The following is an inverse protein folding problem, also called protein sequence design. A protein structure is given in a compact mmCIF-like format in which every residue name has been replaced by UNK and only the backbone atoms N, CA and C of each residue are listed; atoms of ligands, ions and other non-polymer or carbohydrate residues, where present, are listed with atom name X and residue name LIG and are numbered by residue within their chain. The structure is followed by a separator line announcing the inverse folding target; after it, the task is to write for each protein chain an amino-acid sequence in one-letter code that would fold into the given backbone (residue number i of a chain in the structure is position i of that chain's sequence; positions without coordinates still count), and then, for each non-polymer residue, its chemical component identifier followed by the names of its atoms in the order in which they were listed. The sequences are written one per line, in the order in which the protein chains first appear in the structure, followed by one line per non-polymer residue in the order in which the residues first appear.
data_IF_278887811275
#
_entry.id   IF_278887811275
#
_cell.length_a   1.000
_cell.length_b   1.000
_cell.length_c   1.000
_cell.angle_alpha   90.00
_cell.angle_beta   90.00
_cell.angle_gamma   90.00
#
_symmetry.space_group_name_H-M   'P 1'
#
loop_
_entity.id
_entity.type
_entity.pdbx_description
1 polymer ?
#
# COMPACT_ATOMS: atom_id res chain seq x y z
N UNK A 1 2.35 -0.54 -18.43
CA UNK A 1 3.87 -0.51 -17.89
C UNK A 1 4.88 -0.96 -18.85
N UNK A 2 6.11 -0.52 -18.75
CA UNK A 2 7.31 -0.94 -19.58
C UNK A 2 7.64 -2.37 -18.72
N UNK A 3 8.27 -2.86 -19.22
CA UNK A 3 9.64 -4.10 -18.78
C UNK A 3 10.41 -3.29 -17.51
N UNK A 4 10.95 -2.28 -17.62
CA UNK A 4 11.78 -1.58 -16.95
C UNK A 4 10.97 -1.18 -15.52
N UNK A 5 10.20 -0.43 -15.05
CA UNK A 5 8.94 -0.33 -14.40
C UNK A 5 8.90 -0.85 -13.75
N UNK A 6 8.46 -2.57 -14.65
CA UNK A 6 7.68 -3.82 -13.75
C UNK A 6 8.96 -4.12 -12.94
N UNK A 7 9.68 -4.38 -13.30
CA UNK A 7 11.11 -4.60 -12.58
C UNK A 7 11.74 -3.98 -11.56
N UNK A 8 11.63 -2.68 -11.77
CA UNK A 8 11.79 -1.50 -10.30
C UNK A 8 10.40 -1.71 -9.49
N UNK A 9 9.14 -2.02 -9.55
CA UNK A 9 8.25 -2.38 -8.76
C UNK A 9 8.54 -3.44 -8.30
N UNK A 10 8.78 -4.36 -8.40
CA UNK A 10 9.34 -5.89 -8.13
C UNK A 10 10.28 -5.42 -7.09
N UNK A 11 11.50 -5.18 -7.43
CA UNK A 11 12.51 -4.95 -6.82
C UNK A 11 12.11 -4.30 -5.69
N UNK A 12 11.93 -2.92 -5.32
CA UNK A 12 11.05 -1.99 -4.60
C UNK A 12 10.02 -2.89 -3.54
N UNK A 13 9.09 -3.68 -3.72
CA UNK A 13 8.54 -4.16 -3.32
C UNK A 13 9.45 -5.92 -2.52
N UNK A 14 10.22 -5.94 -3.07
CA UNK A 14 10.82 -7.18 -2.35
C UNK A 14 11.58 -6.70 -0.78
N UNK A 15 12.75 -5.64 -1.52
CA UNK A 15 12.89 -4.76 -0.25
C UNK A 15 12.66 -4.36 0.65
N UNK A 16 11.05 -3.84 0.62
CA UNK A 16 9.96 -3.56 1.55
C UNK A 16 9.61 -4.57 2.93
N UNK A 17 9.18 -5.60 1.54
CA UNK A 17 8.92 -6.56 2.05
C UNK A 17 9.50 -7.58 3.18
N UNK A 18 11.02 -7.44 2.73
CA UNK A 18 12.54 -8.19 3.51
C UNK A 18 12.38 -7.01 4.75
N UNK A 19 12.63 -5.69 4.92
CA UNK A 19 12.60 -5.30 5.79
C UNK A 19 11.40 -4.68 6.56
N UNK A 20 10.24 -4.74 5.95
CA UNK A 20 9.72 -5.12 6.62
C UNK A 20 8.79 -6.08 7.64
N UNK A 21 9.61 -7.58 7.12
CA UNK A 21 9.66 -8.69 7.51
C UNK A 21 10.12 -8.75 9.09
N UNK A 22 11.77 -7.71 9.27
CA UNK A 22 12.92 -8.02 9.60
C UNK A 22 12.29 -6.68 10.54
N UNK A 23 11.59 -6.03 10.76
CA UNK A 23 11.35 -4.79 11.32
C UNK A 23 9.61 -5.61 12.21
N UNK A 24 9.09 -6.66 12.06
CA UNK A 24 8.01 -7.00 12.38
C UNK A 24 8.55 -7.66 13.69
N UNK A 25 8.07 -8.19 14.86
CA UNK A 25 8.30 -9.01 16.12
C UNK A 25 7.53 -9.96 15.68
N UNK A 26 6.65 -10.60 15.18
CA UNK A 26 5.39 -11.29 14.30
C UNK A 26 5.97 -12.52 13.67
N UNK A 27 5.98 -13.93 13.19
CA UNK A 27 6.14 -14.27 12.00
C UNK A 27 5.46 -13.74 10.88
N UNK A 28 6.28 -13.35 9.93
CA UNK A 28 5.67 -13.03 8.68
C UNK A 28 5.71 -13.51 7.34
N UNK A 29 4.44 -14.09 7.10
CA UNK A 29 4.91 -15.13 5.42
C UNK A 29 4.89 -13.82 3.97
N UNK A 30 5.61 -13.79 3.29
CA UNK A 30 6.04 -13.39 2.03
C UNK A 30 5.53 -14.40 1.45
N UNK A 31 4.40 -13.95 0.45
CA UNK A 31 3.41 -14.87 -0.65
C UNK A 31 4.39 -14.05 -1.96
N UNK A 32 5.75 -14.61 -2.31
CA UNK A 32 5.72 -15.01 -3.48
C UNK A 32 5.63 -15.47 -4.53
N UNK A 33 4.05 -15.82 -4.74
CA UNK A 33 3.80 -16.44 -5.91
C UNK A 33 4.01 -16.03 -7.26
N UNK A 34 4.41 -16.84 -8.28
CA UNK A 34 4.47 -16.08 -9.77
C UNK A 34 3.20 -15.74 -10.37
N UNK A 35 3.93 -13.94 -10.15
CA UNK A 35 2.52 -13.40 -10.96
C UNK A 35 1.90 -14.16 -11.86
N UNK A 36 0.82 -14.97 -12.43
CA UNK A 36 0.23 -15.47 -13.40
C UNK A 36 -0.74 -15.63 -12.93
N UNK A 37 -1.57 -14.77 -11.44
CA UNK A 37 -3.02 -15.23 -11.43
C UNK A 37 -3.44 -13.91 -10.44
N UNK A 38 -3.33 -12.97 -11.20
CA UNK A 38 -4.35 -11.71 -11.07
C UNK A 38 -4.44 -10.95 -9.34
N UNK A 39 -3.43 -11.22 -8.23
CA UNK A 39 -2.85 -11.42 -7.05
C UNK A 39 -1.91 -10.53 -7.18
N UNK A 40 -1.69 -9.34 -6.51
CA UNK A 40 0.02 -8.63 -6.36
C UNK A 40 0.57 -9.65 -4.97
N UNK A 41 1.66 -10.15 -5.17
CA UNK A 41 2.42 -10.50 -3.91
C UNK A 41 2.13 -9.86 -2.93
N UNK A 42 1.63 -9.94 -1.58
CA UNK A 42 1.74 -9.56 -0.53
C UNK A 42 2.07 -10.52 0.86
N UNK A 43 2.06 -9.60 1.29
CA UNK A 43 3.19 -9.82 3.08
C UNK A 43 1.59 -9.91 3.65
N UNK A 44 1.73 -11.31 4.55
CA UNK A 44 0.49 -11.35 5.88
C UNK A 44 1.04 -12.22 7.10
N UNK A 45 0.71 -11.65 7.90
CA UNK A 45 0.90 -11.86 9.30
C UNK A 45 -0.05 -12.33 10.36
N UNK A 46 0.18 -12.98 11.17
CA UNK A 46 -0.98 -12.32 12.64
C UNK A 46 -0.72 -11.86 13.64
N UNK A 47 -1.21 -11.18 14.28
CA UNK A 47 -1.35 -10.34 15.35
C UNK A 47 -1.48 -10.66 16.61
N UNK A 48 -1.09 -10.05 18.01
CA UNK A 48 -0.82 -10.63 19.05
C UNK A 48 -2.69 -11.03 19.54
N UNK A 49 -3.32 -10.20 18.97
CA UNK A 49 -4.91 -10.26 18.67
C UNK A 49 -5.56 -12.27 18.37
N UNK A 50 -4.45 -12.27 17.15
CA UNK A 50 -4.83 -13.68 16.55
C UNK A 50 -5.74 -13.01 15.68
N UNK A 51 -5.27 -11.85 15.07
CA UNK A 51 -6.04 -11.50 13.81
C UNK A 51 -5.29 -11.71 12.67
N UNK A 52 -5.68 -12.04 11.82
CA UNK A 52 -4.74 -12.17 10.33
C UNK A 52 -4.75 -10.57 9.16
N UNK A 53 -3.58 -10.38 9.47
CA UNK A 53 -3.21 -9.26 8.83
C UNK A 53 -2.75 -8.98 7.45
N UNK A 54 -2.77 -8.53 6.19
CA UNK A 54 -2.14 -8.25 5.17
C UNK A 54 -1.67 -6.74 4.40
N UNK A 55 -0.36 -6.94 3.51
CA UNK A 55 0.20 -5.99 3.12
C UNK A 55 0.41 -5.99 1.35
N UNK A 56 0.15 -5.29 0.49
CA UNK A 56 0.12 -5.27 -0.43
C UNK A 56 0.93 -4.07 -1.32
N UNK A 57 1.44 -4.14 -2.43
CA UNK A 57 1.98 -2.93 -3.02
C UNK A 57 2.47 -3.13 -4.52
N UNK A 58 1.69 -2.33 -5.02
CA UNK A 58 1.28 -2.27 -6.24
C UNK A 58 1.63 -0.62 -6.87
N UNK A 59 1.93 -0.85 -8.32
CA UNK A 59 1.79 0.47 -8.89
C UNK A 59 0.87 0.78 -9.06
N UNK A 60 0.10 2.25 -8.69
CA UNK A 60 -1.31 2.43 -8.69
C UNK A 60 -1.08 3.88 -10.35
N UNK A 61 -0.09 4.33 -10.72
CA UNK A 61 0.34 4.65 -11.67
C UNK A 61 1.76 4.62 -12.24
N UNK A 62 1.87 4.22 -13.46
CA UNK A 62 3.31 3.91 -13.87
C UNK A 62 3.83 4.26 -15.61
N UNK A 63 4.54 4.74 -16.46
CA UNK A 63 4.79 5.29 -17.24
C UNK A 63 4.42 3.43 -17.88
N UNK A 64 3.63 3.94 -19.53
CA UNK A 64 3.39 2.96 -20.44
C UNK A 64 4.08 3.77 -21.59
N UNK A 65 3.25 2.60 -22.98
CA UNK A 65 4.00 2.65 -24.05
C UNK A 65 3.04 4.21 -24.71
N UNK A 66 1.57 4.39 -24.22
CA UNK A 66 0.62 4.99 -24.41
C UNK A 66 0.77 6.56 -23.86
N UNK A 67 1.45 6.72 -22.31
CA UNK A 67 2.17 7.41 -21.42
C UNK A 67 3.00 7.68 -21.20
N UNK A 68 4.58 7.31 -22.00
CA UNK A 68 5.66 7.41 -21.24
C UNK A 68 5.98 8.24 -20.26
N UNK A 69 5.71 9.32 -19.97
CA UNK A 69 6.18 10.37 -19.11
C UNK A 69 5.08 10.45 -18.27
N UNK A 70 3.94 9.57 -18.00
CA UNK A 70 3.22 9.07 -16.30
C UNK A 70 3.76 8.93 -15.23
N UNK A 71 4.13 9.91 -14.54
CA UNK A 71 4.91 9.21 -13.33
C UNK A 71 4.84 7.97 -12.29
N UNK A 72 5.77 7.24 -12.14
CA UNK A 72 5.48 5.66 -11.50
C UNK A 72 5.06 5.84 -9.99
N UNK A 73 4.00 6.15 -9.73
CA UNK A 73 3.38 6.30 -8.18
C UNK A 73 2.73 4.74 -7.49
N UNK A 74 3.37 4.65 -6.37
CA UNK A 74 3.16 3.27 -5.53
C UNK A 74 1.68 3.29 -4.75
N UNK A 75 1.15 2.45 -4.79
CA UNK A 75 0.36 2.44 -3.56
C UNK A 75 0.12 0.99 -2.44
N UNK A 76 0.14 1.73 -1.52
CA UNK A 76 0.24 0.68 -0.34
C UNK A 76 -1.15 0.20 0.32
N UNK A 77 -1.39 -1.21 0.36
CA UNK A 77 -2.71 -1.31 0.73
C UNK A 77 -2.65 -1.93 2.08
N UNK A 78 -3.08 -1.80 3.32
CA UNK A 78 -3.55 -2.59 4.72
C UNK A 78 -4.92 -2.79 4.74
N UNK A 79 -4.84 -4.78 4.94
CA UNK A 79 -6.33 -5.26 5.04
C UNK A 79 -7.44 -5.28 4.12
N UNK A 80 -7.47 -4.57 2.94
CA UNK A 80 -8.40 -4.22 1.53
C UNK A 80 -8.62 -5.26 1.27
N UNK A 81 -9.97 -5.66 1.30
CA UNK A 81 -10.96 -6.76 0.74
C UNK A 81 -10.74 -8.08 1.64
N UNK A 82 -10.62 -7.85 2.51
CA UNK A 82 -10.30 -8.75 3.78
C UNK A 82 -11.86 -10.02 4.42
N UNK A 83 -13.05 -8.73 3.74
CA UNK A 83 -13.93 -8.98 3.64
C UNK A 83 -15.08 -10.10 2.39
N UNK A 84 -13.80 -9.85 1.61
CA UNK A 84 -14.42 -10.81 0.42
C UNK A 84 -13.34 -12.49 0.45
N UNK A 85 -12.30 -12.13 0.92
CA UNK A 85 -11.43 -13.42 1.48
C UNK A 85 -11.99 -14.26 2.48
N UNK A 86 -13.03 -13.40 3.92
CA UNK A 86 -13.64 -14.14 5.03
C UNK A 86 -14.62 -15.10 4.01
N UNK A 87 -15.66 -14.53 3.65
CA UNK A 87 -16.66 -15.42 2.50
C UNK A 87 -16.08 -16.81 1.99
N UNK A 88 -14.79 -16.87 1.86
CA UNK A 88 -14.32 -17.98 1.17
C UNK A 88 -13.87 -19.17 2.27
N UNK A 89 -13.56 -18.88 3.35
CA UNK A 89 -13.03 -19.61 4.26
C UNK A 89 -13.75 -20.23 5.40
N UNK A 90 -14.72 -21.45 4.97
CA UNK A 90 -15.81 -21.78 6.09
C UNK A 90 -15.14 -23.18 6.18
N UNK A 91 -14.21 -23.71 6.43
CA UNK A 91 -13.38 -24.98 7.04
C UNK A 91 -12.07 -24.29 7.80
N UNK A 92 -11.74 -23.45 7.96
CA UNK A 92 -10.56 -23.74 9.11
C UNK A 92 -10.89 -22.56 9.98
N UNK A 93 -10.72 -22.35 11.43
CA UNK A 93 -11.68 -21.64 12.36
C UNK A 93 -11.49 -20.22 12.26
N UNK A 94 -12.24 -19.44 12.94
CA UNK A 94 -12.58 -18.00 12.04
C UNK A 94 -11.44 -17.26 12.13
N UNK A 95 -10.72 -16.85 11.27
CA UNK A 95 -9.40 -15.78 11.92
C UNK A 95 -10.14 -14.86 11.08
N UNK A 96 -10.05 -13.69 12.76
CA UNK A 96 -10.46 -12.61 13.10
C UNK A 96 -9.76 -11.73 11.74
N UNK A 97 -10.85 -11.05 10.82
CA UNK A 97 -9.58 -9.77 10.09
C UNK A 97 -9.49 -8.80 10.77
N UNK A 98 -8.25 -8.34 11.00
CA UNK A 98 -7.99 -7.20 11.29
C UNK A 98 -9.04 -5.99 10.45
N UNK A 99 -10.39 -5.55 10.39
CA UNK A 99 -11.17 -4.84 10.30
C UNK A 99 -10.98 -3.61 10.64
N UNK A 100 -10.44 -3.21 11.89
CA UNK A 100 -10.13 -1.76 12.44
C UNK A 100 -9.14 -1.45 11.64
N UNK A 101 -7.68 -1.94 11.53
CA UNK A 101 -7.28 -1.47 10.43
C UNK A 101 -6.40 -1.36 9.03
N UNK A 102 -7.64 -0.70 8.30
CA UNK A 102 -7.74 -1.28 6.93
C UNK A 102 -7.47 0.53 6.32
N UNK A 103 -6.66 0.83 5.34
CA UNK A 103 -6.18 1.77 4.39
C UNK A 103 -5.92 1.58 3.23
N UNK A 104 -5.31 2.91 2.68
CA UNK A 104 -4.56 3.09 1.61
C UNK A 104 -3.72 3.67 1.85
N UNK A 105 -2.17 3.71 1.47
CA UNK A 105 -1.15 4.51 1.10
C UNK A 105 -0.52 4.52 0.23
N UNK A 106 -0.91 6.51 -1.12
CA UNK A 106 -0.23 6.60 -2.34
C UNK A 106 0.95 7.21 -2.04
N UNK A 107 2.04 6.91 -2.69
CA UNK A 107 3.55 7.44 -2.72
C UNK A 107 4.95 7.38 -3.84
N UNK A 108 5.84 8.30 -3.92
CA UNK A 108 6.33 7.87 -4.77
C UNK A 108 7.31 6.73 -4.22
N UNK A 109 7.81 6.65 -5.14
CA UNK A 109 9.04 4.62 -4.97
C UNK A 109 10.08 5.18 -4.01
N UNK A 110 10.64 6.27 -4.08
CA UNK A 110 11.49 6.74 -3.09
C UNK A 110 10.98 7.21 -1.56
N UNK A 111 9.83 7.61 -1.57
CA UNK A 111 9.02 7.59 -0.12
C UNK A 111 8.96 6.43 0.77
N UNK A 112 8.93 5.16 -0.03
CA UNK A 112 8.40 3.94 0.37
C UNK A 112 9.29 3.51 1.89
N UNK A 113 10.74 3.88 1.71
CA UNK A 113 11.11 3.00 2.83
C UNK A 113 10.98 4.26 4.00
N UNK A 114 11.34 4.94 3.51
CA UNK A 114 11.12 6.55 4.71
C UNK A 114 9.71 6.43 5.40
N UNK A 115 8.97 5.91 4.79
CA UNK A 115 7.46 5.70 5.46
C UNK A 115 6.82 4.39 6.08
N UNK A 116 8.14 3.37 6.11
CA UNK A 116 8.08 1.93 6.36
C UNK A 116 7.95 2.03 8.27
N UNK A 117 8.59 3.12 8.94
CA UNK A 117 8.28 3.40 10.82
C UNK A 117 6.55 3.78 10.97
N UNK A 118 6.09 4.74 9.94
CA UNK A 118 5.05 4.89 10.01
C UNK A 118 3.75 4.44 9.50
N UNK A 119 3.68 3.00 8.82
CA UNK A 119 3.24 2.14 8.30
C UNK A 119 3.24 1.12 9.46
N UNK A 120 4.81 0.99 10.44
CA UNK A 120 4.71 0.34 11.46
C UNK A 120 3.71 0.40 12.63
N UNK A 121 3.55 1.91 13.03
CA UNK A 121 3.38 2.46 14.04
C UNK A 121 1.85 2.61 13.57
N UNK A 122 0.97 2.29 12.74
CA UNK A 122 -0.22 2.41 11.99
C UNK A 122 -1.04 1.55 12.09
N UNK A 123 -0.10 -0.19 12.18
CA UNK A 123 -0.58 -1.34 12.25
C UNK A 123 -0.74 -1.70 13.40
N UNK A 124 0.33 -1.41 14.87
CA UNK A 124 0.31 -1.89 16.20
C UNK A 124 -0.62 -1.27 16.60
N UNK A 125 -1.20 0.02 16.11
CA UNK A 125 -2.94 0.48 16.67
C UNK A 125 -4.08 -0.38 17.22
N UNK A 126 -4.61 -0.68 18.42
CA UNK A 126 -5.77 -1.19 18.53
C UNK A 126 -6.84 -0.36 18.16
N UNK A 127 -6.80 0.36 17.70
CA UNK A 127 -8.32 1.08 17.20
C UNK A 127 -8.10 1.20 15.77
N UNK A 128 -9.19 1.85 14.94
CA UNK A 128 -9.53 2.42 13.46
C UNK A 128 -8.47 3.58 13.44
N UNK A 129 -7.14 3.31 12.68
CA UNK A 129 -6.07 4.31 12.78
C UNK A 129 -6.64 5.88 12.45
N UNK A 130 -6.49 6.40 13.65
CA UNK A 130 -6.47 7.64 13.03
C UNK A 130 -4.98 8.07 12.50
N UNK A 131 -4.96 7.68 11.33
CA UNK A 131 -4.32 7.82 10.58
C UNK A 131 -3.70 9.84 10.26
N UNK A 132 -4.37 9.81 10.42
CA UNK A 132 -4.49 12.00 10.55
C UNK A 132 -3.79 12.34 11.77
N UNK A 133 -3.56 11.64 12.61
CA UNK A 133 -3.15 12.43 14.22
C UNK A 133 -1.59 11.38 14.61
N UNK A 134 -0.90 10.93 13.46
CA UNK A 134 0.26 10.07 13.65
C UNK A 134 1.15 11.45 13.40
N UNK A 135 2.22 11.51 14.62
CA UNK A 135 3.08 12.32 14.58
C UNK A 135 3.99 11.72 13.25
N UNK A 136 4.16 11.94 12.17
CA UNK A 136 4.71 12.06 11.16
C UNK A 136 5.99 12.25 11.59
N UNK A 137 7.12 11.94 11.10
CA UNK A 137 8.53 12.28 11.19
C UNK A 137 9.26 12.69 10.00
N UNK A 138 8.31 12.46 8.69
CA UNK A 138 8.84 13.21 7.06
C UNK A 138 8.23 13.22 5.84
N UNK A 139 6.59 13.28 6.32
CA UNK A 139 5.68 13.60 5.21
C UNK A 139 4.36 13.57 5.23
N UNK A 140 3.58 15.15 5.30
CA UNK A 140 2.69 15.69 5.12
C UNK A 140 1.87 14.07 4.19
N UNK A 141 0.74 13.76 5.06
CA UNK A 141 -0.52 13.03 4.91
C UNK A 141 -1.44 14.04 3.43
N UNK A 142 -2.11 13.93 2.62
CA UNK A 142 -3.64 14.31 2.30
C UNK A 142 -4.85 13.39 2.34
N UNK A 143 -5.49 13.09 2.96
CA UNK A 143 -6.67 12.16 2.44
C UNK A 143 -7.04 12.54 1.60
N UNK A 144 -7.42 11.57 0.28
CA UNK A 144 -7.76 11.06 -0.98
C UNK A 144 -9.50 11.46 -0.99
N UNK A 145 -9.64 12.79 -1.82
CA UNK A 145 -10.92 13.25 -1.51
C UNK A 145 -12.06 12.48 -2.62
N UNK A 146 -12.68 11.63 -2.68
CA UNK A 146 -13.77 11.28 -3.50
C UNK A 146 -13.93 9.64 -3.10
N UNK A 147 -14.62 8.47 -2.51
CA UNK A 147 -15.08 7.42 -3.01
C UNK A 147 -14.35 6.46 -2.66
N UNK A 148 -13.34 6.45 -1.74
CA UNK A 148 -12.87 5.35 -1.58
C UNK A 148 -13.39 4.12 -0.60
N UNK A 149 -13.69 2.70 -0.83
CA UNK A 149 -14.19 2.33 -0.21
C UNK A 149 -13.65 2.13 1.43
N UNK A 150 -12.49 2.75 1.40
CA UNK A 150 -11.18 3.00 2.52
C UNK A 150 -10.49 4.02 2.98
N UNK A 151 -10.53 4.31 3.84
CA UNK A 151 -9.47 5.55 4.24
C UNK A 151 -8.50 5.74 3.59
N UNK A 152 -8.17 6.45 2.69
CA UNK A 152 -6.89 6.65 1.61
C UNK A 152 -6.15 7.74 1.81
N UNK A 153 -4.91 7.64 1.60
CA UNK A 153 -3.85 9.22 2.21
C UNK A 153 -2.77 8.93 0.95
N UNK A 154 -2.63 10.22 0.44
CA UNK A 154 -1.07 10.42 -0.52
C UNK A 154 -0.59 11.23 0.48
N UNK A 155 0.82 10.78 -0.01
CA UNK A 155 2.44 11.98 0.16
C UNK A 155 2.17 13.24 -0.67
N UNK A 156 1.96 14.00 -0.14
CA UNK A 156 1.59 15.65 -0.32
C UNK A 156 2.55 15.44 -2.10
N UNK A 157 3.80 15.13 -2.30
CA UNK A 157 4.89 15.18 -3.31
C UNK A 157 4.21 14.20 -4.62
N UNK A 158 3.63 13.08 -3.88
CA UNK A 158 2.50 12.02 -4.92
C UNK A 158 1.39 12.57 -5.88
N UNK A 159 0.95 13.59 -4.73
CA UNK A 159 -0.21 13.87 -4.82
C UNK A 159 -0.27 14.99 -5.79
N UNK A 160 0.99 15.72 -6.02
CA UNK A 160 1.27 17.13 -6.69
C UNK A 160 2.22 16.26 -8.20
N UNK A 161 2.73 15.53 -8.04
CA UNK A 161 3.52 14.84 -9.18
C UNK A 161 2.34 13.96 -10.26
N UNK A 162 1.42 13.46 -9.83
CA UNK A 162 0.45 13.04 -9.99
C UNK A 162 -0.95 14.64 -11.01
N UNK A 163 -0.83 15.65 -10.49
CA UNK A 163 -1.36 16.45 -10.86
C UNK A 163 -0.82 17.26 -11.65
N UNK A 164 0.54 17.08 -11.42
CA UNK A 164 1.50 18.49 -12.19
C UNK A 164 1.27 18.30 -14.01
N UNK A 165 1.05 16.86 -14.34
CA UNK A 165 0.93 16.59 -15.98
C UNK A 165 -0.54 17.07 -16.48
N UNK A 166 -1.24 16.87 -15.82
CA UNK A 166 -2.97 17.26 -15.94
C UNK A 166 -2.92 18.38 -15.80
N UNK A 167 -1.84 19.42 -15.36
CA UNK A 167 -2.70 21.07 -15.20
C UNK A 167 -1.47 21.66 -16.45
N UNK A 168 -0.67 21.74 -17.01
CA UNK A 168 0.26 21.44 -18.24
C UNK A 168 -0.50 20.82 -19.83
N UNK A 169 -1.57 20.26 -19.71
CA UNK A 169 -2.23 19.61 -21.21
C UNK A 169 -3.79 20.70 -20.88
N UNK A 170 -4.17 21.38 -19.94
CA UNK A 170 -5.08 21.98 -19.91
C UNK A 170 -5.05 23.32 -19.95
N UNK A 171 -4.38 23.98 -20.39
CA UNK A 171 -3.66 25.63 -20.19
C UNK A 171 -3.76 25.62 -22.05
N UNK A 172 -4.82 26.29 -22.77
CA UNK A 172 -5.02 26.50 -23.63
C UNK A 172 -3.60 27.87 -23.95
N UNK A 173 -2.85 27.71 -25.11
CA UNK A 173 -2.13 28.96 -25.42
C UNK A 173 -3.09 30.51 -25.77
#
# INVERSE_FOLDING_TARGET
MTPEVTQQVSRLRSEFYAQFADAQNTAVTINKEKSYASTPPKVSWTDTQQRLNYLCIYAYSAPDVLVPDRPLVLRIGVNLGAEVLAGVSRGKGIRRYNQACQFYLTLLPDEAMALMPWVLDALNRDAKPQLTTLPLPYHKLVPELGGSVAPSFWTHTAQRAVKSPLSAALSPS
#
